data_IF_919120162143
#
_entry.id   IF_919120162143
#
_cell.length_a   1.000
_cell.length_b   1.000
_cell.length_c   1.000
_cell.angle_alpha   90.00
_cell.angle_beta   90.00
_cell.angle_gamma   90.00
#
_symmetry.space_group_name_H-M   'P 1'
#
loop_
_entity.id
_entity.type
_entity.pdbx_description
1 polymer ?
#
# COMPACT_ATOMS: atom_id res chain seq x y z
N UNK A 1 -16.27 -64.09 -43.49
CA UNK A 1 -15.59 -65.08 -42.93
C UNK A 1 -15.68 -64.57 -41.31
N UNK A 2 -16.36 -66.41 -40.53
CA UNK A 2 -16.06 -67.41 -39.91
C UNK A 2 -14.85 -66.93 -38.78
N UNK A 3 -15.36 -67.08 -37.73
CA UNK A 3 -15.12 -68.32 -36.63
C UNK A 3 -15.75 -67.94 -35.42
N UNK A 4 -15.75 -68.15 -34.14
CA UNK A 4 -16.76 -69.36 -33.74
C UNK A 4 -16.93 -69.47 -32.56
N UNK A 5 -18.37 -69.83 -32.17
CA UNK A 5 -18.86 -71.40 -31.72
C UNK A 5 -18.33 -72.07 -30.23
N UNK A 6 -19.56 -71.66 -29.49
CA UNK A 6 -19.21 -72.25 -28.52
C UNK A 6 -18.02 -72.62 -27.30
N UNK A 7 -18.55 -72.98 -26.13
CA UNK A 7 -19.92 -72.85 -24.94
C UNK A 7 -19.43 -73.18 -23.49
N UNK A 8 -20.44 -73.34 -23.03
CA UNK A 8 -20.32 -74.44 -21.80
C UNK A 8 -19.29 -73.73 -20.55
N UNK A 9 -21.07 -73.06 -19.16
CA UNK A 9 -21.58 -73.77 -18.19
C UNK A 9 -20.67 -74.20 -16.79
N UNK A 10 -21.17 -73.70 -15.69
CA UNK A 10 -21.22 -74.27 -14.15
C UNK A 10 -19.97 -73.76 -13.73
N UNK A 11 -20.00 -73.49 -12.22
CA UNK A 11 -21.14 -73.48 -11.17
C UNK A 11 -20.68 -72.61 -10.42
N UNK A 12 -21.55 -72.41 -9.21
CA UNK A 12 -21.61 -72.18 -7.16
C UNK A 12 -20.95 -71.33 -6.78
N UNK A 13 -21.36 -70.38 -5.92
CA UNK A 13 -21.91 -70.53 -4.39
C UNK A 13 -20.84 -70.65 -3.70
N UNK A 14 -21.14 -69.63 -2.24
CA UNK A 14 -20.22 -69.68 -1.24
C UNK A 14 -19.93 -68.81 -0.26
N UNK A 15 -20.86 -68.50 0.65
CA UNK A 15 -20.86 -67.60 1.53
C UNK A 15 -19.55 -67.54 2.43
N UNK A 16 -19.12 -66.71 3.14
CA UNK A 16 -18.43 -66.47 4.25
C UNK A 16 -17.26 -66.19 4.54
N UNK A 17 -17.86 -64.60 5.49
CA UNK A 17 -17.34 -64.11 6.67
C UNK A 17 -15.40 -63.95 6.46
N UNK A 18 -15.04 -62.64 6.75
CA UNK A 18 -13.69 -63.28 7.07
C UNK A 18 -12.38 -61.43 6.86
N UNK A 19 -13.28 -60.47 8.03
CA UNK A 19 -12.05 -59.41 8.85
C UNK A 19 -10.93 -59.00 8.02
N UNK A 20 -11.32 -57.39 8.34
CA UNK A 20 -10.68 -56.65 8.62
C UNK A 20 -9.30 -56.11 7.02
N UNK A 21 -9.33 -55.22 6.71
CA UNK A 21 -8.12 -54.41 6.72
C UNK A 21 -8.66 -52.73 6.86
N UNK A 22 -7.85 -52.11 7.22
CA UNK A 22 -8.10 -50.59 7.63
C UNK A 22 -7.54 -49.93 6.41
N UNK A 23 -7.77 -49.24 6.14
CA UNK A 23 -6.80 -47.89 5.65
C UNK A 23 -7.59 -46.28 4.96
N UNK A 24 -7.78 -45.30 5.40
CA UNK A 24 -7.80 -43.99 4.90
C UNK A 24 -7.77 -43.61 3.93
N UNK A 25 -8.71 -42.04 4.35
CA UNK A 25 -8.75 -40.99 3.52
C UNK A 25 -8.51 -40.68 1.85
N UNK A 26 -9.72 -40.08 1.80
CA UNK A 26 -9.84 -39.08 -0.04
C UNK A 26 -11.04 -38.03 0.53
N UNK A 27 -10.88 -37.13 1.71
CA UNK A 27 -11.75 -35.99 1.97
C UNK A 27 -11.32 -35.09 0.72
N UNK A 28 -12.15 -34.55 -0.33
CA UNK A 28 -11.54 -33.63 -0.98
C UNK A 28 -12.41 -32.38 -0.07
N UNK A 29 -11.36 -31.54 0.78
CA UNK A 29 -11.63 -30.36 1.38
C UNK A 29 -11.20 -29.20 0.73
N UNK A 30 -12.42 -28.98 -0.12
CA UNK A 30 -12.12 -27.44 -0.78
C UNK A 30 -10.63 -26.70 -0.49
N UNK A 31 -10.14 -26.19 -1.64
CA UNK A 31 -9.60 -25.22 -2.69
C UNK A 31 -10.58 -24.15 -1.98
N UNK A 32 -10.55 -23.38 -0.79
CA UNK A 32 -10.87 -22.09 -0.86
C UNK A 32 -9.35 -21.01 -0.95
N UNK A 33 -8.86 -20.84 -2.05
CA UNK A 33 -7.79 -20.10 -2.43
C UNK A 33 -8.60 -18.69 -1.66
N UNK A 34 -8.06 -18.38 -0.71
CA UNK A 34 -8.82 -17.05 0.47
C UNK A 34 -6.76 -16.08 -0.84
N UNK A 35 -7.02 -15.81 -2.00
CA UNK A 35 -6.59 -14.86 -2.58
C UNK A 35 -6.48 -13.32 -1.39
N UNK A 36 -5.91 -13.48 -0.47
CA UNK A 36 -5.31 -12.37 0.01
C UNK A 36 -5.59 -10.96 -0.93
N UNK A 37 -6.39 -10.53 -0.89
CA UNK A 37 -6.26 -9.38 -1.77
C UNK A 37 -5.22 -8.57 -1.86
N UNK A 38 -4.18 -8.32 -2.79
CA UNK A 38 -3.34 -7.52 -2.67
C UNK A 38 -3.52 -6.33 -2.37
N UNK A 39 -3.83 -5.57 -1.39
CA UNK A 39 -4.32 -4.08 -1.26
C UNK A 39 -3.38 -2.86 -1.42
N UNK A 40 -3.10 -2.85 -2.57
CA UNK A 40 -2.14 -2.29 -3.68
C UNK A 40 -2.15 -0.76 -2.96
N UNK A 41 -3.35 -0.45 -3.10
CA UNK A 41 -3.98 1.24 -2.85
C UNK A 41 -5.20 1.11 -2.88
N UNK A 42 -6.06 0.74 -1.48
CA UNK A 42 -7.03 0.80 -0.77
C UNK A 42 -8.18 2.39 -1.71
N UNK A 43 -7.89 2.60 -3.05
CA UNK A 43 -9.06 3.50 -4.16
C UNK A 43 -10.01 3.20 -3.05
N UNK A 44 -10.89 2.40 -2.58
CA UNK A 44 -12.47 1.73 -2.46
C UNK A 44 -12.28 1.76 -1.15
N UNK A 45 -12.30 2.58 -0.42
CA UNK A 45 -12.63 2.49 1.14
C UNK A 45 -14.18 2.15 1.48
N UNK A 46 -14.65 0.89 2.35
CA UNK A 46 -15.98 1.57 2.76
C UNK A 46 -16.06 2.33 4.39
N UNK A 47 -16.96 2.25 4.68
CA UNK A 47 -17.28 2.77 5.75
C UNK A 47 -16.39 2.24 7.13
N UNK A 48 -16.69 0.99 7.12
CA UNK A 48 -16.23 0.14 8.36
C UNK A 48 -14.53 -0.18 7.89
N UNK A 49 -14.12 0.09 7.17
CA UNK A 49 -12.54 -0.34 6.81
C UNK A 49 -11.80 0.73 7.30
N UNK A 50 -12.72 2.29 7.15
CA UNK A 50 -12.18 3.33 7.42
C UNK A 50 -12.24 3.71 8.76
N UNK A 51 -13.19 2.96 9.66
CA UNK A 51 -13.40 2.81 11.57
C UNK A 51 -12.38 2.34 11.27
N UNK A 52 -11.77 1.03 10.72
CA UNK A 52 -10.77 0.44 10.82
C UNK A 52 -9.68 0.91 11.01
N UNK A 53 -9.48 1.59 9.65
CA UNK A 53 -8.04 2.56 9.45
C UNK A 53 -8.10 3.71 10.49
N UNK A 54 -8.76 4.43 11.29
CA UNK A 54 -9.11 4.98 12.29
C UNK A 54 -8.75 4.66 13.22
N UNK A 55 -9.02 3.47 13.95
CA UNK A 55 -8.64 2.26 14.84
C UNK A 55 -6.77 2.25 14.55
N UNK A 56 -7.01 1.82 13.79
CA UNK A 56 -5.22 1.44 13.72
C UNK A 56 -4.29 2.66 13.91
N UNK A 57 -5.07 3.82 13.14
CA UNK A 57 -4.10 4.97 13.85
C UNK A 57 -3.58 5.39 15.02
N UNK A 58 -4.85 5.05 16.09
CA UNK A 58 -5.37 5.59 17.48
C UNK A 58 -4.40 4.99 18.22
N UNK A 59 -4.29 3.39 18.12
CA UNK A 59 -4.27 2.18 19.36
C UNK A 59 -2.30 2.61 19.19
N UNK A 60 -1.57 2.48 18.89
CA UNK A 60 0.13 2.53 18.69
C UNK A 60 -0.32 4.36 19.99
N UNK A 61 -1.05 5.22 19.39
CA UNK A 61 -0.74 6.54 20.01
C UNK A 61 -1.84 6.60 21.04
N UNK A 62 -2.13 5.58 21.51
CA UNK A 62 -2.49 5.65 22.57
C UNK A 62 -2.06 5.02 23.48
N UNK A 63 -1.11 4.03 23.02
CA UNK A 63 -0.02 3.31 24.18
C UNK A 63 1.07 3.99 24.18
N UNK A 64 1.91 4.89 23.30
CA UNK A 64 2.69 5.95 23.17
C UNK A 64 2.50 6.64 24.08
N UNK A 65 3.73 6.79 25.86
CA UNK A 65 3.71 7.90 26.92
C UNK A 65 4.82 9.23 26.81
N UNK A 66 5.76 8.39 26.05
CA UNK A 66 7.04 9.45 25.93
C UNK A 66 6.87 10.13 24.45
N UNK A 67 7.97 11.11 24.64
CA UNK A 67 8.32 11.92 22.90
C UNK A 67 8.86 10.44 22.09
N UNK A 68 9.54 10.32 22.96
CA UNK A 68 10.96 9.05 22.27
C UNK A 68 9.59 8.09 21.16
N UNK A 69 8.59 7.03 21.77
CA UNK A 69 7.66 6.04 21.36
C UNK A 69 6.51 7.04 20.35
N UNK A 70 5.80 8.43 20.85
CA UNK A 70 5.35 8.91 19.65
C UNK A 70 6.24 9.13 18.30
N UNK A 71 7.37 9.64 18.57
CA UNK A 71 8.78 9.84 17.74
C UNK A 71 8.65 8.68 16.59
N UNK A 72 8.98 7.31 17.23
CA UNK A 72 8.45 6.01 16.15
C UNK A 72 7.42 5.62 15.82
N UNK A 73 6.00 6.04 15.94
CA UNK A 73 4.97 5.91 15.77
C UNK A 73 4.83 6.63 14.45
N UNK A 74 5.13 7.58 14.07
CA UNK A 74 5.13 8.77 13.63
C UNK A 74 6.70 7.93 12.03
N UNK A 75 7.85 7.94 12.68
CA UNK A 75 8.79 7.56 11.70
C UNK A 75 7.95 6.04 10.87
N UNK A 76 7.54 5.30 11.43
CA UNK A 76 6.98 3.69 11.17
C UNK A 76 5.54 4.09 10.07
N UNK A 77 4.60 4.97 10.29
CA UNK A 77 3.93 5.52 9.72
C UNK A 77 3.79 5.91 8.53
N UNK A 78 5.13 6.42 8.69
CA UNK A 78 5.73 7.08 7.26
C UNK A 78 6.22 6.46 6.13
N UNK A 79 7.24 5.87 6.73
CA UNK A 79 8.01 4.52 6.13
C UNK A 79 7.16 3.49 4.92
N UNK A 80 5.90 2.98 6.08
CA UNK A 80 4.86 2.34 5.07
C UNK A 80 4.23 2.25 4.19
N UNK A 81 4.31 3.62 3.37
CA UNK A 81 3.89 4.16 2.05
C UNK A 81 4.87 4.75 1.32
N UNK A 82 5.92 4.88 1.52
CA UNK A 82 7.28 5.11 0.93
C UNK A 82 7.50 4.53 -0.01
N UNK A 83 8.04 5.04 -1.05
CA UNK A 83 8.56 4.28 -1.97
C UNK A 83 9.75 5.18 -2.27
N UNK A 84 11.44 4.41 -2.92
CA UNK A 84 12.38 5.13 -3.44
C UNK A 84 13.14 5.00 -1.96
N UNK A 85 14.16 5.69 -1.88
CA UNK A 85 14.92 5.33 -0.84
C UNK A 85 14.52 5.80 0.28
N UNK A 86 15.54 4.77 1.08
CA UNK A 86 15.26 4.56 2.60
C UNK A 86 16.12 5.57 3.39
N UNK A 87 15.67 6.51 3.91
CA UNK A 87 16.15 8.15 4.73
C UNK A 87 17.01 7.42 5.82
N UNK A 88 17.29 6.34 6.24
CA UNK A 88 18.30 5.56 6.68
C UNK A 88 19.45 5.52 6.38
N UNK A 89 19.34 4.84 5.09
CA UNK A 89 20.31 4.12 4.63
C UNK A 89 20.81 5.01 3.29
N UNK A 90 20.22 5.87 2.57
CA UNK A 90 20.54 6.88 1.59
C UNK A 90 19.45 8.32 2.29
N UNK A 91 20.21 8.99 2.74
CA UNK A 91 19.70 10.19 3.30
C UNK A 91 19.43 11.36 2.32
N UNK A 92 20.15 10.99 0.90
CA UNK A 92 19.42 12.17 0.20
C UNK A 92 18.83 11.44 -1.40
N UNK A 93 18.39 9.92 -1.58
CA UNK A 93 17.91 9.34 -2.48
C UNK A 93 16.79 10.26 -2.69
N UNK A 94 16.17 9.91 -4.27
CA UNK A 94 15.15 10.17 -4.75
C UNK A 94 13.79 8.94 -3.92
N UNK A 95 12.99 9.97 -3.28
CA UNK A 95 11.57 9.18 -2.39
C UNK A 95 10.23 9.75 -2.72
N UNK A 96 9.20 9.01 -2.36
CA UNK A 96 8.06 9.56 -2.50
C UNK A 96 7.38 9.19 -1.25
N UNK A 97 6.21 10.07 -0.91
CA UNK A 97 5.27 9.21 0.51
C UNK A 97 3.91 9.21 -0.31
N UNK A 98 3.34 7.98 -0.34
CA UNK A 98 2.12 7.63 -0.73
C UNK A 98 0.71 8.36 0.39
N UNK A 99 -0.17 9.10 -0.02
CA UNK A 99 -0.60 9.27 1.21
C UNK A 99 -2.16 9.27 0.53
N UNK A 100 -2.37 7.76 0.83
CA UNK A 100 -3.60 7.43 0.52
C UNK A 100 -4.18 7.54 1.44
N UNK A 101 -6.29 7.35 1.12
CA UNK A 101 -7.08 7.54 2.07
C UNK A 101 -6.95 6.90 3.47
N UNK A 102 -6.22 5.74 3.37
CA UNK A 102 -5.80 4.85 5.08
C UNK A 102 -4.61 5.65 5.54
N UNK A 103 -3.77 6.28 4.79
CA UNK A 103 -2.76 7.27 5.53
C UNK A 103 -3.49 8.02 5.70
N UNK A 104 -4.42 8.79 5.34
CA UNK A 104 -5.10 9.92 5.98
C UNK A 104 -5.94 9.84 7.13
N UNK A 105 -6.97 8.74 7.21
CA UNK A 105 -7.30 7.88 7.98
C UNK A 105 -6.95 7.77 9.49
N UNK A 106 -5.69 7.12 9.21
CA UNK A 106 -5.01 6.53 9.96
C UNK A 106 -3.92 8.06 10.95
N UNK A 107 -3.83 8.82 10.04
CA UNK A 107 -3.20 9.99 10.46
C UNK A 107 -4.14 10.97 11.14
N UNK A 108 -5.32 10.97 11.41
CA UNK A 108 -6.58 11.52 11.84
C UNK A 108 -6.75 10.32 13.02
N UNK A 109 -6.66 9.02 12.99
CA UNK A 109 -6.59 8.58 14.21
C UNK A 109 -5.27 8.51 15.11
N UNK A 110 -4.34 9.06 15.00
CA UNK A 110 -3.37 9.46 15.41
C UNK A 110 -3.77 10.77 16.15
N UNK A 111 -4.41 11.89 15.58
CA UNK A 111 -4.33 13.06 16.08
C UNK A 111 -5.84 13.02 17.10
N UNK A 112 -6.58 12.08 17.04
CA UNK A 112 -8.13 11.78 18.04
C UNK A 112 -7.30 11.15 19.20
N UNK A 113 -6.23 10.05 19.48
CA UNK A 113 -5.78 9.65 20.27
C UNK A 113 -4.53 10.77 21.30
N UNK A 114 -4.02 11.89 20.51
CA UNK A 114 -4.10 12.79 20.57
C UNK A 114 -4.48 13.99 21.79
N UNK A 115 -5.70 14.28 21.10
CA UNK A 115 -6.40 15.26 21.31
C UNK A 115 -7.27 14.30 22.76
N UNK A 116 -7.23 13.24 22.89
CA UNK A 116 -8.64 12.37 23.53
C UNK A 116 -7.39 12.68 25.06
N UNK A 117 -5.94 11.82 24.91
CA UNK A 117 -5.14 12.33 25.85
C UNK A 117 -5.18 13.98 26.22
N UNK A 118 -4.91 14.62 25.57
CA UNK A 118 -5.38 16.15 25.96
C UNK A 118 -6.28 16.67 26.89
N UNK A 119 -7.31 16.17 26.37
CA UNK A 119 -8.69 16.45 26.95
C UNK A 119 -9.22 15.83 27.97
N UNK A 120 -8.41 14.78 28.06
CA UNK A 120 -9.04 13.57 29.30
C UNK A 120 -10.41 12.80 28.78
N UNK A 121 -10.80 13.24 27.67
CA UNK A 121 -11.94 12.50 27.00
C UNK A 121 -12.27 11.80 25.57
N UNK A 122 -13.00 10.90 25.17
CA UNK A 122 -12.81 10.78 24.38
C UNK A 122 -13.58 11.37 22.45
N UNK A 123 -12.31 11.53 22.07
CA UNK A 123 -12.78 12.39 20.60
C UNK A 123 -12.68 11.78 19.63
N UNK A 124 -13.83 11.09 18.88
CA UNK A 124 -13.81 10.27 17.45
C UNK A 124 -14.62 11.16 16.60
N UNK A 125 -13.52 11.20 15.50
CA UNK A 125 -14.41 11.82 14.01
C UNK A 125 -15.71 11.20 13.85
N UNK A 126 -16.81 12.18 13.24
CA UNK A 126 -18.19 12.12 13.17
C UNK A 126 -18.50 11.46 11.52
N UNK A 127 -19.04 10.54 11.76
CA UNK A 127 -19.51 9.77 10.33
C UNK A 127 -19.22 10.64 9.11
N UNK A 128 -19.69 11.52 9.05
CA UNK A 128 -20.09 12.61 7.91
C UNK A 128 -18.53 13.32 7.62
N UNK A 129 -17.60 13.48 8.28
CA UNK A 129 -16.27 14.16 8.20
C UNK A 129 -15.12 12.53 7.86
N UNK A 130 -15.50 11.04 8.26
CA UNK A 130 -15.46 10.01 7.76
C UNK A 130 -15.45 10.02 5.94
N UNK A 131 -16.88 10.17 6.07
CA UNK A 131 -17.08 10.46 4.12
C UNK A 131 -16.47 10.92 3.18
N UNK A 132 -15.97 12.00 3.60
CA UNK A 132 -15.82 13.28 3.04
C UNK A 132 -14.04 12.73 2.73
N UNK A 133 -13.54 11.93 3.37
CA UNK A 133 -11.93 11.37 3.32
C UNK A 133 -12.44 10.25 1.99
N UNK A 134 -12.98 9.15 2.50
CA UNK A 134 -13.99 8.34 1.59
C UNK A 134 -14.27 8.52 0.08
N UNK A 135 -14.13 9.85 -0.21
CA UNK A 135 -14.70 10.59 -1.33
C UNK A 135 -13.69 11.34 -2.05
N UNK A 136 -12.30 11.64 -1.18
CA UNK A 136 -11.70 12.11 -2.12
C UNK A 136 -11.16 11.16 -3.06
N UNK A 137 -10.98 12.08 -4.29
CA UNK A 137 -10.56 11.60 -5.66
C UNK A 137 -9.50 11.41 -6.21
N UNK A 138 -8.88 11.91 -5.34
CA UNK A 138 -6.85 12.02 -5.56
C UNK A 138 -6.30 11.73 -4.76
N UNK A 139 -5.23 9.69 -4.92
CA UNK A 139 -4.25 10.08 -3.89
C UNK A 139 -2.81 11.18 -4.21
N UNK A 140 -2.46 11.75 -3.26
CA UNK A 140 -1.65 12.93 -2.92
C UNK A 140 0.25 11.84 -2.75
N UNK A 141 0.74 12.39 -3.73
CA UNK A 141 2.31 11.70 -3.49
C UNK A 141 2.87 12.95 -3.20
N UNK A 142 3.67 12.82 -2.16
CA UNK A 142 4.85 14.02 -1.94
C UNK A 142 6.19 13.50 -2.42
N UNK A 143 6.67 13.80 -3.54
CA UNK A 143 7.76 13.34 -3.65
C UNK A 143 8.96 14.05 -2.80
N UNK A 144 10.12 13.74 -3.16
CA UNK A 144 11.12 14.71 -1.91
C UNK A 144 12.30 13.83 -2.93
N UNK A 145 13.15 14.74 -3.20
CA UNK A 145 14.25 15.00 -3.94
C UNK A 145 15.16 15.76 -3.27
N UNK A 146 16.76 15.67 -3.67
CA UNK A 146 18.03 16.18 -3.38
C UNK A 146 18.57 16.77 -4.35
N UNK A 147 19.44 18.08 -4.19
CA UNK A 147 20.27 18.67 -5.45
C UNK A 147 21.40 19.66 -4.90
N UNK A 148 22.18 20.64 -5.36
CA UNK A 148 23.03 20.85 -4.93
C UNK A 148 22.70 22.57 -4.99
N UNK A 149 21.48 23.08 -5.29
CA UNK A 149 20.77 24.39 -5.14
C UNK A 149 19.32 24.73 -4.13
N UNK A 150 19.14 25.82 -3.96
CA UNK A 150 17.99 26.02 -3.34
C UNK A 150 16.58 25.81 -4.05
N UNK A 151 17.02 26.03 -5.38
CA UNK A 151 15.85 25.62 -6.12
C UNK A 151 15.91 25.05 -7.95
N UNK A 152 16.34 23.86 -7.07
CA UNK A 152 16.82 22.79 -8.32
C UNK A 152 15.60 21.96 -8.72
N UNK A 153 14.64 21.86 -7.77
CA UNK A 153 13.08 21.08 -7.83
C UNK A 153 12.35 22.20 -8.69
N UNK A 154 12.82 23.97 -9.03
CA UNK A 154 11.48 24.58 -9.67
C UNK A 154 11.40 23.78 -10.97
N UNK A 155 10.15 23.72 -11.52
CA UNK A 155 9.84 23.36 -12.41
C UNK A 155 9.41 21.73 -12.79
N UNK A 156 9.49 21.52 -11.59
CA UNK A 156 10.05 19.85 -12.20
C UNK A 156 8.43 19.62 -12.42
N UNK A 157 8.44 18.48 -13.42
CA UNK A 157 6.90 17.62 -13.74
C UNK A 157 7.34 15.89 -12.98
N UNK A 158 6.36 15.40 -12.70
CA UNK A 158 6.41 13.87 -12.49
C UNK A 158 5.07 13.17 -13.38
N UNK A 159 5.16 12.12 -13.44
CA UNK A 159 4.53 10.90 -14.11
C UNK A 159 4.51 9.16 -13.22
N UNK A 160 3.66 8.56 -13.36
CA UNK A 160 3.52 7.48 -13.48
C UNK A 160 3.79 6.79 -14.63
N UNK A 161 4.54 5.65 -14.24
CA UNK A 161 4.93 4.65 -15.72
C UNK A 161 4.15 2.95 -14.97
N UNK A 162 3.04 2.32 -15.56
CA UNK A 162 2.51 1.43 -15.94
C UNK A 162 3.04 0.52 -16.69
N UNK A 163 4.07 -0.12 -17.08
CA UNK A 163 4.33 -0.54 -18.19
C UNK A 163 4.19 -0.07 -19.14
N UNK A 164 3.18 -0.06 -20.36
CA UNK A 164 3.36 1.19 -21.79
C UNK A 164 2.31 2.02 -21.00
N UNK A 165 1.69 2.14 -20.09
CA UNK A 165 0.69 3.30 -19.94
C UNK A 165 1.52 4.32 -18.79
N UNK A 166 1.59 5.72 -19.40
CA UNK A 166 2.44 6.75 -18.73
C UNK A 166 1.04 7.59 -17.92
N UNK A 167 0.82 7.82 -16.99
CA UNK A 167 -0.48 8.37 -15.99
C UNK A 167 0.40 9.99 -15.61
N UNK A 168 -0.56 10.93 -15.76
CA UNK A 168 0.02 12.23 -15.65
C UNK A 168 -0.66 12.73 -14.25
N UNK A 169 -0.24 13.55 -13.25
CA UNK A 169 -0.93 13.85 -12.28
C UNK A 169 -1.77 15.12 -12.80
N UNK A 170 -3.06 15.01 -12.19
CA UNK A 170 -4.14 16.44 -12.10
C UNK A 170 -3.73 17.53 -11.66
N UNK A 171 -2.71 17.41 -10.79
CA UNK A 171 -2.26 18.93 -10.35
C UNK A 171 -0.10 18.21 -9.77
N UNK A 172 0.40 19.66 -9.72
CA UNK A 172 1.51 19.37 -8.90
C UNK A 172 1.73 20.60 -8.56
N UNK A 173 1.92 20.41 -6.97
CA UNK A 173 2.57 21.71 -6.53
C UNK A 173 3.51 22.47 -7.08
N UNK A 174 3.99 23.66 -6.79
CA UNK A 174 5.01 24.18 -6.73
C UNK A 174 5.72 23.84 -5.65
N UNK A 175 7.35 23.24 -6.26
CA UNK A 175 8.44 22.50 -5.54
C UNK A 175 9.19 23.61 -4.46
N UNK A 176 8.78 23.29 -2.86
CA UNK A 176 9.37 24.09 -2.12
C UNK A 176 10.51 24.40 -2.25
N UNK A 177 11.08 25.58 -1.50
CA UNK A 177 12.28 25.88 -1.57
C UNK A 177 13.62 25.15 -0.80
N UNK A 178 14.45 24.48 -1.74
CA UNK A 178 15.51 23.38 -0.84
C UNK A 178 15.92 23.77 0.21
N UNK A 179 15.41 23.02 1.35
CA UNK A 179 16.24 22.97 2.53
C UNK A 179 17.50 22.45 2.95
N UNK A 180 18.53 23.05 3.68
CA UNK A 180 20.14 23.00 3.70
C UNK A 180 19.67 21.58 4.24
N UNK A 181 20.42 20.39 4.11
CA UNK A 181 20.58 19.22 4.63
C UNK A 181 21.77 19.26 5.57
N UNK A 182 21.67 18.76 6.82
CA UNK A 182 23.06 18.53 7.67
C UNK A 182 23.56 17.48 7.58
N UNK A 183 24.84 17.32 7.11
CA UNK A 183 25.46 16.37 6.52
C UNK A 183 26.87 16.57 5.34
N UNK A 184 27.32 15.07 4.83
CA UNK A 184 28.04 15.11 3.38
C UNK A 184 27.05 14.88 2.56
N UNK A 185 26.89 15.65 1.39
CA UNK A 185 25.91 14.76 0.39
C UNK A 185 24.83 16.09 -0.03
N UNK A 186 24.25 16.13 -1.28
CA UNK A 186 23.69 17.10 -1.86
C UNK A 186 23.61 18.20 -1.16
N UNK A 187 23.43 19.58 -1.06
CA UNK A 187 23.03 20.56 -0.31
C UNK A 187 21.86 20.85 0.44
N UNK A 188 21.41 20.58 -0.79
CA UNK A 188 19.85 20.06 -0.55
C UNK A 188 18.66 19.36 -0.89
N UNK A 189 17.64 19.55 0.06
CA UNK A 189 16.14 18.87 -0.16
C UNK A 189 15.19 19.87 -0.11
N UNK A 190 13.85 19.61 -1.46
CA UNK A 190 13.40 19.75 -1.86
C UNK A 190 11.94 18.92 -2.20
N UNK A 191 10.86 19.78 -1.16
CA UNK A 191 9.45 18.64 -1.68
C UNK A 191 8.88 19.26 -2.31
N UNK A 192 7.56 18.58 -3.22
CA UNK A 192 6.59 19.06 -3.75
C UNK A 192 5.81 17.61 -4.00
N UNK A 193 3.87 18.09 -4.02
CA UNK A 193 3.16 17.43 -4.05
C UNK A 193 2.46 17.22 -5.41
N UNK A 194 2.46 15.42 -6.34
CA UNK A 194 1.53 15.92 -7.13
C UNK A 194 0.39 14.39 -6.66
N UNK A 195 -0.91 15.27 -7.27
CA UNK A 195 -2.40 14.52 -7.38
C UNK A 195 -2.58 13.80 -8.32
N UNK A 196 -2.81 12.88 -8.22
CA UNK A 196 -3.26 11.45 -9.16
C UNK A 196 -4.64 11.08 -8.96
N UNK A 197 -5.66 10.73 -9.90
CA UNK A 197 -6.86 10.28 -9.31
C UNK A 197 -6.95 9.19 -9.53
N UNK A 198 -7.58 8.56 -8.52
CA UNK A 198 -7.87 7.13 -7.80
C UNK A 198 -8.30 6.50 -9.59
N UNK A 199 -8.64 6.92 -10.50
CA UNK A 199 -9.33 6.28 -11.48
C UNK A 199 -8.28 5.82 -12.70
N UNK A 200 -6.71 6.75 -12.96
CA UNK A 200 -6.13 6.83 -13.15
C UNK A 200 -5.37 5.84 -13.81
N UNK A 201 -4.70 5.75 -12.74
CA UNK A 201 -3.64 4.35 -12.48
C UNK A 201 -4.15 3.53 -11.97
N UNK A 202 -3.51 2.13 -11.84
CA UNK A 202 -3.77 0.60 -11.38
C UNK A 202 -3.22 0.75 -10.08
N UNK A 203 -3.77 0.68 -9.08
CA UNK A 203 -3.31 0.26 -7.74
C UNK A 203 -2.69 -1.27 -7.54
N UNK A 204 -2.40 -1.82 -8.58
CA UNK A 204 -1.70 -3.33 -8.43
C UNK A 204 -0.84 -3.09 -9.01
N UNK A 205 -0.32 -2.55 -10.06
CA UNK A 205 1.02 -2.41 -11.37
C UNK A 205 2.04 -1.89 -10.49
N UNK A 206 3.06 -2.62 -10.64
CA UNK A 206 4.55 -2.11 -10.57
C UNK A 206 4.62 -1.09 -11.56
N UNK A 207 4.62 -0.09 -10.55
CA UNK A 207 5.08 1.29 -11.09
C UNK A 207 6.30 2.21 -11.23
N UNK A 208 6.59 2.59 -11.94
CA UNK A 208 7.76 3.54 -11.71
C UNK A 208 7.56 5.19 -11.51
N UNK A 209 8.13 5.99 -10.67
CA UNK A 209 7.38 7.70 -10.75
C UNK A 209 9.15 7.94 -11.64
N UNK A 210 8.56 8.96 -12.81
CA UNK A 210 9.47 9.37 -13.40
C UNK A 210 9.23 11.09 -13.09
N UNK A 211 10.46 11.62 -12.69
CA UNK A 211 10.79 12.69 -12.44
C UNK A 211 11.58 13.33 -13.29
N UNK A 212 11.03 14.62 -14.21
CA UNK A 212 11.52 15.18 -15.47
C UNK A 212 11.98 16.92 -14.60
N UNK A 213 13.37 17.03 -15.00
CA UNK A 213 13.49 17.93 -14.47
C UNK A 213 13.90 19.00 -15.72
N UNK A 214 13.76 20.55 -15.57
CA UNK A 214 13.57 21.31 -16.68
C UNK A 214 14.61 20.93 -17.32
N UNK A 215 16.09 20.85 -17.14
CA UNK A 215 17.41 20.53 -17.68
C UNK A 215 17.13 19.45 -18.15
N UNK A 216 16.52 18.71 -18.43
CA UNK A 216 16.03 17.52 -19.13
C UNK A 216 16.83 15.98 -18.50
N UNK A 217 17.09 16.45 -17.54
CA UNK A 217 17.42 14.90 -16.39
C UNK A 217 15.78 14.48 -15.96
N UNK A 218 16.20 12.82 -15.87
CA UNK A 218 14.98 12.32 -15.63
C UNK A 218 15.94 11.26 -14.35
N UNK A 219 14.70 11.26 -13.12
CA UNK A 219 15.12 10.17 -11.64
C UNK A 219 13.75 9.73 -12.24
N UNK A 220 14.43 8.47 -11.57
CA UNK A 220 13.34 7.14 -11.37
C UNK A 220 13.16 6.70 -10.21
N UNK A 221 11.54 6.32 -9.92
CA UNK A 221 11.63 5.92 -8.23
C UNK A 221 11.15 4.17 -8.83
N UNK A 222 11.39 3.62 -8.36
CA UNK A 222 10.90 1.92 -8.27
C UNK A 222 10.07 2.32 -7.54
N UNK A 223 8.51 2.18 -7.64
CA UNK A 223 7.49 1.20 -6.69
C UNK A 223 6.60 0.32 -7.26
N UNK A 224 6.51 -0.80 -6.43
CA UNK A 224 5.56 -1.45 -6.22
C UNK A 224 4.27 -1.19 -5.78
N UNK A 225 3.32 -0.94 -6.16
CA UNK A 225 1.98 -0.18 -5.33
C UNK A 225 1.28 -1.25 -4.63
N UNK A 226 1.36 -2.66 -5.72
CA UNK A 226 0.79 -3.73 -4.96
C UNK A 226 1.89 -3.77 -3.32
N UNK A 227 2.49 -3.33 -2.97
CA UNK A 227 3.24 -3.99 -1.65
C UNK A 227 2.87 -2.51 -1.01
N UNK A 228 2.20 -2.00 -1.33
CA UNK A 228 1.86 -0.51 -0.38
C UNK A 228 0.58 -1.04 0.32
N UNK A 229 0.16 -0.15 1.46
CA UNK A 229 -1.00 -0.46 2.09
C UNK A 229 -1.58 1.04 2.90
#
# INVERSE_FOLDING_TARGET
MRSAFIGFIVRRSGHGVGLRAFIVMGAVAMWTVAMGQAHGIDAKLTMEEAKKALAAGREPMEKSSTPEEVKRVLQHASLATRIGADPEKDSCGASAILRTKRFWLESFGRKEATESKKQKQEIRMPDDKIQKYLDMPNLEMEVQLCGDDEYFAEGVQVALQQGTKTVKPVDVSPAEKGRKNEGQGPAYRSRFTARFAYDSFDPNAKTKVMVFFPDGKLSEIEADFSKIK
#
